data_IF_531612784095
#
_entry.id   IF_531612784095
#
_cell.length_a   1.000
_cell.length_b   1.000
_cell.length_c   1.000
_cell.angle_alpha   90.00
_cell.angle_beta   90.00
_cell.angle_gamma   90.00
#
_symmetry.space_group_name_H-M   'P 1'
#
loop_
_entity.id
_entity.type
_entity.pdbx_description
1 polymer ?
#
# COMPACT_ATOMS: atom_id res chain seq x y z
N UNK A 1 4.42 18.15 -7.22
CA UNK A 1 5.56 16.97 -7.14
C UNK A 1 5.54 16.13 -5.14
N UNK A 2 5.37 15.16 -4.79
CA UNK A 2 4.87 14.95 -3.69
C UNK A 2 6.02 14.93 -2.96
N UNK A 3 6.21 15.63 -1.81
CA UNK A 3 7.50 15.71 -1.01
C UNK A 3 7.67 14.75 0.08
N UNK A 4 6.65 13.65 0.34
CA UNK A 4 6.55 12.61 1.13
C UNK A 4 7.73 11.49 1.06
N UNK A 5 8.14 12.06 -0.56
CA UNK A 5 9.42 10.68 -1.06
C UNK A 5 10.40 11.60 -0.01
N UNK A 6 10.63 12.73 0.42
CA UNK A 6 12.10 13.13 1.27
C UNK A 6 11.62 12.88 2.81
N UNK A 7 10.78 12.43 3.00
CA UNK A 7 10.56 11.86 4.50
C UNK A 7 11.46 10.81 4.96
N UNK A 8 11.97 10.58 6.58
CA UNK A 8 13.01 9.02 6.95
C UNK A 8 11.71 8.95 7.81
N UNK A 9 11.87 7.25 7.76
CA UNK A 9 12.76 6.48 7.05
C UNK A 9 12.38 6.52 5.59
N UNK A 10 13.47 6.58 4.95
CA UNK A 10 13.06 6.86 3.27
C UNK A 10 12.54 5.68 2.51
N UNK A 11 12.75 4.71 3.11
CA UNK A 11 12.28 2.89 2.28
C UNK A 11 11.04 3.12 2.70
N UNK A 12 10.21 3.50 3.95
CA UNK A 12 8.43 3.60 3.94
C UNK A 12 7.91 4.54 3.37
N UNK A 13 8.22 5.50 3.34
CA UNK A 13 8.01 6.87 2.70
C UNK A 13 7.42 7.04 0.80
N UNK A 14 8.47 5.63 0.88
CA UNK A 14 8.63 5.47 -1.20
C UNK A 14 7.64 4.47 -1.17
N UNK A 15 7.49 3.22 -0.51
CA UNK A 15 6.30 2.62 -0.83
C UNK A 15 5.03 2.94 -0.34
N UNK A 16 5.06 3.76 0.54
CA UNK A 16 3.88 4.20 1.19
C UNK A 16 3.42 5.10 -0.40
N UNK A 17 4.09 6.06 -0.82
CA UNK A 17 3.61 6.96 -2.00
C UNK A 17 3.53 6.26 -3.21
N UNK A 18 4.39 4.47 -3.64
CA UNK A 18 3.68 3.78 -4.48
C UNK A 18 2.17 3.43 -4.13
N UNK A 19 1.70 3.02 -3.08
CA UNK A 19 0.57 2.86 -2.52
C UNK A 19 -0.48 3.51 -2.74
N UNK A 20 0.06 5.19 -2.52
CA UNK A 20 -1.01 6.32 -2.76
C UNK A 20 -1.47 6.39 -4.20
N UNK A 21 -0.33 5.86 -4.74
CA UNK A 21 -0.34 6.11 -7.07
C UNK A 21 -1.61 5.07 -7.61
N UNK A 22 -1.31 3.95 -6.49
CA UNK A 22 -2.50 3.00 -6.67
C UNK A 22 -4.38 2.80 -6.54
N UNK A 23 -4.92 3.46 -7.33
CA UNK A 23 -6.70 3.16 -7.04
C UNK A 23 -6.62 2.04 -5.90
N UNK A 24 -7.60 2.10 -4.76
CA UNK A 24 -7.42 0.94 -3.82
C UNK A 24 -8.98 1.04 -2.84
N UNK A 25 -9.89 1.51 -3.27
CA UNK A 25 -11.23 1.31 -2.92
C UNK A 25 -11.72 -0.05 -2.21
N UNK A 26 -12.34 -0.23 -1.35
CA UNK A 26 -12.83 -1.20 -0.60
C UNK A 26 -14.01 -2.06 -2.21
N UNK A 27 -13.57 -2.80 -2.20
CA UNK A 27 -14.69 -3.28 -3.70
C UNK A 27 -14.05 -3.55 -4.54
N UNK A 28 -13.39 -2.77 -4.72
CA UNK A 28 -12.40 -2.24 -6.36
C UNK A 28 -10.92 -2.45 -6.59
N UNK A 29 -10.27 -4.00 -5.86
CA UNK A 29 -9.34 -4.24 -5.29
C UNK A 29 -8.25 -4.89 -6.77
N UNK A 30 -8.98 -5.02 -7.59
CA UNK A 30 -8.10 -5.75 -8.50
C UNK A 30 -6.79 -4.81 -9.25
N UNK A 31 -6.56 -3.48 -8.88
CA UNK A 31 -5.43 -2.33 -9.01
C UNK A 31 -4.12 -2.75 -8.22
N UNK A 32 -4.84 -2.87 -6.88
CA UNK A 32 -4.04 -2.97 -5.89
C UNK A 32 -3.68 -4.35 -5.73
N UNK A 33 -4.28 -5.35 -5.87
CA UNK A 33 -4.01 -6.46 -6.51
C UNK A 33 -2.68 -7.12 -7.41
N UNK A 34 -2.76 -6.67 -8.85
CA UNK A 34 -2.18 -6.80 -9.46
C UNK A 34 -0.80 -5.77 -8.82
N UNK A 35 -0.60 -5.01 -8.37
CA UNK A 35 0.77 -4.40 -8.32
C UNK A 35 1.09 -4.98 -6.80
N UNK A 36 0.92 -5.33 -6.29
CA UNK A 36 1.25 -6.37 -4.58
C UNK A 36 1.61 -7.84 -5.22
N UNK A 37 0.98 -8.24 -6.24
CA UNK A 37 1.09 -9.67 -6.98
C UNK A 37 2.63 -9.45 -7.47
N UNK A 38 2.78 -8.14 -8.73
CA UNK A 38 4.00 -8.12 -8.96
C UNK A 38 4.91 -7.69 -8.65
N UNK A 39 5.10 -7.13 -7.33
CA UNK A 39 5.99 -6.72 -6.24
C UNK A 39 6.85 -7.38 -6.27
N UNK A 40 6.03 -8.61 -5.21
CA UNK A 40 6.77 -9.81 -4.68
C UNK A 40 6.92 -10.41 -6.12
N UNK A 41 7.04 -10.87 -7.07
CA UNK A 41 7.41 -11.19 -8.12
C UNK A 41 8.58 -10.79 -9.11
N UNK A 42 8.53 -9.12 -8.32
CA UNK A 42 9.76 -8.64 -8.79
C UNK A 42 11.26 -8.93 -8.11
N UNK A 43 10.77 -9.20 -6.76
CA UNK A 43 11.74 -9.45 -6.06
C UNK A 43 12.33 -11.04 -5.77
N UNK A 44 11.26 -11.99 -6.92
CA UNK A 44 11.95 -13.22 -6.92
C UNK A 44 11.06 -14.17 -6.30
N UNK A 45 10.57 -13.25 -5.14
CA UNK A 45 9.92 -14.32 -4.33
C UNK A 45 8.29 -14.71 -4.87
N UNK A 46 8.34 -15.97 -4.48
CA UNK A 46 6.44 -16.93 -4.72
C UNK A 46 5.30 -16.15 -3.88
N UNK A 47 4.76 -15.50 -4.83
CA UNK A 47 3.50 -14.55 -4.90
C UNK A 47 2.45 -15.11 -5.59
N UNK A 48 1.46 -15.09 -5.42
CA UNK A 48 -0.14 -15.51 -5.45
C UNK A 48 -1.33 -14.82 -5.16
N UNK A 49 -2.38 -15.49 -5.45
CA UNK A 49 -3.73 -14.68 -5.29
C UNK A 49 -4.55 -15.89 -4.43
N UNK A 50 -4.91 -15.96 -2.89
CA UNK A 50 -5.88 -17.04 -2.22
C UNK A 50 -7.16 -16.64 -2.85
N UNK A 51 -8.04 -17.87 -2.61
CA UNK A 51 -9.83 -17.98 -3.23
C UNK A 51 -10.24 -16.82 -2.83
N UNK A 52 -9.56 -16.41 -1.37
CA UNK A 52 -10.49 -14.91 -0.92
C UNK A 52 -10.34 -13.68 -1.40
N UNK A 53 -9.13 -13.90 -2.52
CA UNK A 53 -8.29 -12.47 -2.88
C UNK A 53 -7.35 -11.93 -1.85
N UNK A 54 -7.13 -12.62 -1.01
CA UNK A 54 -5.84 -11.72 -0.17
C UNK A 54 -4.36 -12.70 -1.22
N UNK A 55 -3.68 -11.29 -1.36
CA UNK A 55 -1.96 -11.59 -2.28
C UNK A 55 -1.46 -12.15 -0.93
N UNK A 56 -1.04 -13.29 -1.13
CA UNK A 56 0.11 -13.74 -0.70
C UNK A 56 1.87 -13.71 -1.01
N UNK A 57 2.28 -13.86 -0.31
CA UNK A 57 3.79 -12.88 -1.05
C UNK A 57 4.98 -14.27 0.32
N UNK A 58 5.82 -15.21 0.18
CA UNK A 58 6.46 -16.20 0.63
C UNK A 58 7.70 -15.64 0.64
N UNK A 59 8.21 -15.27 1.67
CA UNK A 59 9.88 -15.24 1.64
C UNK A 59 10.72 -16.07 3.00
N UNK A 60 11.29 -16.54 2.25
CA UNK A 60 11.97 -18.04 2.73
C UNK A 60 12.98 -17.29 3.80
N UNK A 61 12.96 -18.14 4.50
CA UNK A 61 14.20 -17.94 5.62
C UNK A 61 15.80 -16.88 5.41
N UNK A 62 16.42 -16.34 5.94
CA UNK A 62 17.46 -15.99 6.38
C UNK A 62 18.52 -16.62 5.98
N UNK A 63 19.27 -16.66 5.57
CA UNK A 63 20.06 -17.76 5.47
C UNK A 63 21.21 -18.35 7.16
N UNK A 64 20.84 -19.61 7.45
CA UNK A 64 20.97 -20.02 8.66
C UNK A 64 20.34 -19.96 9.62
N UNK A 65 19.02 -19.29 9.27
CA UNK A 65 17.77 -18.86 10.28
C UNK A 65 16.21 -20.05 9.93
N UNK A 66 16.60 -20.90 8.81
CA UNK A 66 15.98 -22.12 8.41
C UNK A 66 15.18 -23.03 9.16
N UNK A 67 15.91 -22.99 10.60
CA UNK A 67 15.16 -23.98 11.39
C UNK A 67 14.48 -22.82 12.79
N UNK A 68 13.90 -21.30 12.40
CA UNK A 68 13.06 -20.74 13.27
C UNK A 68 12.04 -20.75 12.79
N UNK A 69 11.26 -20.65 13.46
CA UNK A 69 9.37 -20.24 13.88
C UNK A 69 9.32 -18.95 12.73
N UNK A 70 8.35 -19.57 11.75
CA UNK A 70 7.13 -18.86 10.51
C UNK A 70 7.35 -17.75 10.94
N UNK A 71 6.63 -16.55 10.36
CA UNK A 71 6.10 -15.13 10.95
C UNK A 71 5.36 -15.05 9.63
N UNK A 72 3.81 -14.68 10.24
CA UNK A 72 3.43 -14.24 9.36
C UNK A 72 2.58 -12.22 9.40
N UNK A 73 2.96 -11.83 8.37
CA UNK A 73 2.70 -10.24 8.63
C UNK A 73 1.62 -10.15 8.07
N UNK A 74 0.03 -9.26 8.35
CA UNK A 74 -0.65 -8.88 7.90
C UNK A 74 -1.32 -7.48 7.96
N UNK A 75 -1.85 -7.63 6.54
CA UNK A 75 -2.30 -5.80 6.39
C UNK A 75 -3.61 -6.18 5.44
N UNK A 76 -4.51 -4.98 5.64
CA UNK A 76 -5.34 -4.91 4.85
C UNK A 76 -5.00 -3.43 3.57
N UNK A 77 -5.20 -4.06 2.32
CA UNK A 77 -4.82 -3.27 0.98
C UNK A 77 -5.55 -2.43 0.57
N UNK A 78 -6.96 -2.42 0.97
CA UNK A 78 -8.22 -1.50 0.59
C UNK A 78 -7.99 -0.51 1.62
N UNK A 79 -8.60 0.28 0.98
CA UNK A 79 -9.07 1.98 1.74
C UNK A 79 -10.36 2.70 1.24
N UNK A 80 -10.68 3.08 2.78
CA UNK A 80 -11.88 3.63 3.02
C UNK A 80 -11.87 4.72 2.05
N UNK A 81 -12.59 4.43 0.97
CA UNK A 81 -13.17 5.83 -0.11
C UNK A 81 -13.47 7.45 0.35
N UNK A 82 -13.90 7.71 1.02
CA UNK A 82 -14.42 9.07 1.16
C UNK A 82 -13.48 10.54 1.12
N UNK A 83 -14.39 11.29 0.94
CA UNK A 83 -13.80 12.79 0.21
C UNK A 83 -15.27 13.94 0.69
N UNK A 84 -14.16 15.12 1.15
CA UNK A 84 -15.00 16.37 1.05
C UNK A 84 -16.46 16.82 -0.02
N UNK A 85 -16.90 17.53 0.21
CA UNK A 85 -18.56 17.14 -0.87
C UNK A 85 -17.95 17.94 -2.09
N UNK A 86 -17.32 19.05 -1.62
CA UNK A 86 -16.72 19.94 -3.14
C UNK A 86 -15.21 19.17 -3.53
N UNK A 87 -14.67 18.29 -2.94
CA UNK A 87 -13.49 17.56 -4.05
C UNK A 87 -14.16 16.89 -5.22
N UNK A 88 -13.49 17.01 -5.94
CA UNK A 88 -13.66 16.21 -7.19
C UNK A 88 -12.35 15.21 -7.30
N UNK A 89 -13.12 13.71 -6.97
CA UNK A 89 -11.93 12.36 -7.14
C UNK A 89 -12.88 11.61 -7.15
N UNK A 90 -12.00 10.68 -8.14
CA UNK A 90 -12.64 9.28 -8.92
C UNK A 90 -11.33 8.47 -7.96
N UNK A 91 -12.54 8.12 -7.13
CA UNK A 91 -11.41 6.91 -6.33
C UNK A 91 -11.16 5.39 -6.84
N UNK A 92 -11.83 5.29 -8.09
CA UNK A 92 -11.46 3.96 -9.16
C UNK A 92 -10.26 4.07 -10.22
N UNK A 93 -9.88 5.30 -10.37
CA UNK A 93 -9.09 6.33 -11.01
C UNK A 93 -7.75 7.40 -10.73
N UNK A 94 -7.83 7.97 -9.98
CA UNK A 94 -7.52 9.14 -9.43
C UNK A 94 -6.43 8.50 -8.26
N UNK A 95 -5.25 9.20 -8.62
CA UNK A 95 -4.13 9.01 -7.08
C UNK A 95 -4.56 9.81 -6.04
N UNK A 96 -4.30 9.22 -4.40
CA UNK A 96 -4.45 10.08 -3.48
C UNK A 96 -3.36 11.14 -3.18
N UNK A 97 -3.59 12.59 -3.43
CA UNK A 97 -2.53 13.53 -3.70
C UNK A 97 -2.27 13.57 -2.07
N UNK A 98 -0.99 13.40 -1.74
CA UNK A 98 -0.73 14.02 -0.43
C UNK A 98 0.41 14.90 -0.30
N UNK A 99 0.11 15.55 0.81
CA UNK A 99 0.88 17.03 1.14
C UNK A 99 1.39 16.86 2.87
N UNK A 100 2.58 17.59 2.65
CA UNK A 100 3.35 17.86 4.13
C UNK A 100 2.43 19.28 5.01
N UNK A 101 1.83 18.90 6.15
CA UNK A 101 1.28 19.69 6.88
C UNK A 101 2.06 20.45 8.40
N UNK A 102 3.18 20.38 8.77
CA UNK A 102 4.18 20.88 9.63
C UNK A 102 3.84 19.07 10.17
N UNK A 103 4.39 18.87 11.30
CA UNK A 103 4.26 17.38 11.44
C UNK A 103 3.22 16.12 10.77
N UNK A 104 2.70 16.81 10.42
CA UNK A 104 1.38 15.87 9.39
C UNK A 104 1.29 15.51 8.27
N UNK A 105 1.19 14.36 7.64
CA UNK A 105 0.85 13.75 6.01
C UNK A 105 -0.87 13.87 6.21
N UNK A 106 -1.00 14.29 5.28
CA UNK A 106 -2.41 14.47 4.84
C UNK A 106 -2.66 14.28 3.27
N UNK A 107 -3.86 14.21 2.96
CA UNK A 107 -4.16 14.02 1.49
C UNK A 107 -5.00 15.36 1.24
N UNK A 108 -5.15 15.94 0.22
CA UNK A 108 -6.29 16.65 -0.28
C UNK A 108 -7.98 16.15 -0.63
N UNK A 109 -8.36 16.93 0.16
CA UNK A 109 -9.94 16.39 0.68
C UNK A 109 -10.29 15.18 0.45
N UNK A 110 -9.24 14.16 0.71
CA UNK A 110 -10.14 12.92 0.65
C UNK A 110 -9.31 12.18 1.85
N UNK A 111 -9.94 10.66 2.32
CA UNK A 111 -9.51 10.18 2.73
C UNK A 111 -7.49 9.67 2.66
N UNK A 112 -6.96 9.35 3.51
CA UNK A 112 -5.25 9.69 3.11
C UNK A 112 -4.86 7.80 2.68
N UNK A 113 -5.99 7.29 3.47
CA UNK A 113 -5.12 5.55 3.27
C UNK A 113 -4.12 5.10 3.90
N UNK A 114 -3.80 5.33 4.97
CA UNK A 114 -2.54 5.49 5.91
C UNK A 114 -3.24 3.44 6.74
N UNK A 115 -4.43 3.85 7.10
CA UNK A 115 -5.28 2.28 7.63
C UNK A 115 -5.45 1.64 6.45
N UNK A 116 -4.83 0.91 5.83
CA UNK A 116 -3.61 0.22 6.37
C UNK A 116 -2.40 0.29 5.58
N UNK A 117 -2.14 1.27 4.42
CA UNK A 117 -1.42 1.31 3.67
C UNK A 117 0.44 1.54 4.48
N UNK A 118 0.43 1.95 5.57
CA UNK A 118 1.55 1.65 5.88
C UNK A 118 1.99 0.72 6.81
N UNK A 119 1.17 -0.21 6.87
CA UNK A 119 0.68 -1.89 7.12
C UNK A 119 1.34 -2.52 6.12
N UNK A 120 1.04 -2.18 5.06
CA UNK A 120 1.49 -3.21 3.79
C UNK A 120 2.74 -2.61 3.10
#
# INVERSE_FOLDING_TARGET
>A
MSTILQLAPQNVWKHFYSLTQIPRPSGHMEKITAFLLGFGKELGLESFVDEAGNVIIRKPATPGMENRKGVILQAHMDMVPQKNNDTVHDFEKDPIETYIDGDWVKAKGTTLGADNGLGV
#
